data_IF_725352897634
#
_entry.id   IF_725352897634
#
_cell.length_a   1.000
_cell.length_b   1.000
_cell.length_c   1.000
_cell.angle_alpha   90.00
_cell.angle_beta   90.00
_cell.angle_gamma   90.00
#
_symmetry.space_group_name_H-M   'P 1'
#
loop_
_entity.id
_entity.type
_entity.pdbx_description
1 polymer ?
#
# COMPACT_ATOMS: atom_id res chain seq x y z
N UNK A 1 16.94 -5.66 -30.19
CA UNK A 1 16.46 -4.34 -29.53
C UNK A 1 14.95 -5.43 -28.62
N UNK A 2 15.17 -6.46 -28.58
CA UNK A 2 14.22 -7.63 -28.40
C UNK A 2 13.94 -7.26 -26.36
N UNK A 3 14.73 -7.09 -25.63
CA UNK A 3 15.33 -7.23 -23.86
C UNK A 3 15.02 -5.83 -23.70
N UNK A 4 14.78 -4.52 -24.67
CA UNK A 4 14.97 -3.19 -24.15
C UNK A 4 13.85 -3.29 -23.71
N UNK A 5 12.40 -3.28 -24.26
CA UNK A 5 11.30 -3.39 -23.70
C UNK A 5 11.01 -3.58 -21.89
N UNK A 6 11.12 -5.00 -21.95
CA UNK A 6 11.64 -5.05 -20.35
C UNK A 6 12.20 -4.68 -19.29
N UNK A 7 13.66 -4.17 -20.47
CA UNK A 7 14.95 -3.27 -18.91
C UNK A 7 13.99 -1.52 -18.99
N UNK A 8 13.82 -1.46 -20.30
CA UNK A 8 13.31 -0.12 -19.63
C UNK A 8 12.30 -0.14 -18.83
N UNK A 9 11.02 -0.99 -18.66
CA UNK A 9 10.18 -1.21 -18.05
C UNK A 9 10.69 -1.54 -16.38
N UNK A 10 11.90 -2.43 -16.02
CA UNK A 10 12.37 -2.40 -14.66
C UNK A 10 12.97 -1.52 -14.26
N UNK A 11 13.92 -0.50 -15.07
CA UNK A 11 14.45 0.58 -15.00
C UNK A 11 13.38 1.32 -14.09
N UNK A 12 12.15 1.30 -15.18
CA UNK A 12 11.02 2.56 -14.88
C UNK A 12 10.78 1.84 -13.27
N UNK A 13 9.99 1.37 -12.80
CA UNK A 13 9.59 0.82 -12.35
C UNK A 13 10.77 0.66 -10.48
N UNK A 14 11.72 1.02 -10.73
CA UNK A 14 13.03 1.16 -9.58
C UNK A 14 12.98 2.37 -9.28
N UNK A 15 13.03 3.93 -11.09
CA UNK A 15 13.20 4.90 -10.84
C UNK A 15 11.92 5.41 -9.87
N UNK A 16 10.58 4.91 -9.75
CA UNK A 16 9.25 5.26 -10.11
C UNK A 16 8.89 4.93 -8.38
N UNK A 17 9.48 3.45 -7.55
CA UNK A 17 9.78 3.36 -6.54
C UNK A 17 10.41 3.94 -5.74
N UNK A 18 11.54 4.28 -6.05
CA UNK A 18 12.84 5.34 -5.74
C UNK A 18 12.57 6.64 -5.19
N UNK A 19 11.76 7.56 -6.45
CA UNK A 19 11.31 8.52 -6.16
C UNK A 19 10.08 9.01 -5.21
N UNK A 20 9.38 7.75 -5.70
CA UNK A 20 8.28 7.80 -4.20
C UNK A 20 8.67 7.83 -2.94
N UNK A 21 9.67 7.01 -2.83
CA UNK A 21 10.20 6.69 -1.15
C UNK A 21 11.45 7.95 -0.67
N UNK A 22 11.55 8.70 -2.16
CA UNK A 22 12.31 9.97 -1.38
C UNK A 22 11.42 10.96 -1.39
N UNK A 23 10.39 10.87 -1.72
CA UNK A 23 9.03 12.16 -2.04
C UNK A 23 8.64 11.76 0.18
N UNK A 24 8.28 10.78 -0.14
CA UNK A 24 7.55 10.29 1.20
C UNK A 24 8.42 9.91 2.43
N UNK A 25 9.75 9.23 2.34
CA UNK A 25 10.74 8.60 3.25
C UNK A 25 11.71 9.86 3.31
N UNK A 26 12.35 10.27 4.71
CA UNK A 26 13.06 10.89 4.60
C UNK A 26 14.41 10.11 4.51
N UNK A 27 15.13 9.86 3.70
CA UNK A 27 16.02 9.35 3.15
C UNK A 27 17.31 9.44 3.96
N UNK A 28 17.63 10.61 5.01
CA UNK A 28 19.00 11.06 5.18
C UNK A 28 18.72 10.81 7.00
N UNK A 29 17.58 10.49 7.25
CA UNK A 29 17.10 10.40 8.92
C UNK A 29 16.94 8.62 8.94
N UNK A 30 16.64 8.12 7.96
CA UNK A 30 16.20 6.37 8.35
C UNK A 30 17.73 5.50 8.59
N UNK A 31 17.55 4.76 8.83
CA UNK A 31 18.59 3.17 8.58
C UNK A 31 18.35 2.81 7.06
N UNK A 32 19.94 2.97 6.93
CA UNK A 32 20.05 2.54 5.59
C UNK A 32 18.86 1.25 5.07
N UNK A 33 19.56 0.07 5.96
CA UNK A 33 18.85 -1.14 6.05
C UNK A 33 17.19 -1.21 5.72
N UNK A 34 16.55 0.10 6.54
CA UNK A 34 14.84 0.02 6.45
C UNK A 34 14.71 0.37 5.08
N UNK A 35 15.42 1.83 4.21
CA UNK A 35 14.84 2.11 3.13
C UNK A 35 15.62 1.15 2.12
N UNK A 36 16.38 0.43 2.42
CA UNK A 36 16.24 -0.67 1.22
C UNK A 36 15.18 -1.77 1.23
N UNK A 37 14.80 -2.32 2.43
CA UNK A 37 13.87 -3.38 2.59
C UNK A 37 12.55 -2.62 2.07
N UNK A 38 12.14 -1.43 2.17
CA UNK A 38 10.91 -0.53 1.40
C UNK A 38 11.54 -0.77 0.32
N UNK A 39 12.45 0.19 -0.31
CA UNK A 39 12.44 0.49 -2.05
C UNK A 39 12.31 -1.42 -2.32
N UNK A 40 12.84 -2.39 -1.96
CA UNK A 40 12.62 -3.85 -2.84
C UNK A 40 10.79 -3.95 -2.37
N UNK A 41 10.37 -3.93 -1.58
CA UNK A 41 8.81 -3.72 -1.44
C UNK A 41 8.49 -3.38 -2.40
N UNK A 42 8.38 -1.80 -2.47
CA UNK A 42 7.73 -0.84 -3.08
C UNK A 42 8.06 -1.48 -4.82
N UNK A 43 9.74 -1.68 -4.96
CA UNK A 43 9.93 -2.38 -6.75
C UNK A 43 9.16 -3.18 -7.00
N UNK A 44 8.83 -4.65 -6.30
CA UNK A 44 8.02 -5.43 -6.61
C UNK A 44 6.59 -5.22 -6.89
N UNK A 45 5.88 -4.29 -6.26
CA UNK A 45 4.93 -4.28 -6.52
C UNK A 45 4.76 -3.62 -7.49
N UNK A 46 5.27 -2.00 -7.85
CA UNK A 46 5.36 -1.72 -9.08
C UNK A 46 6.37 -2.02 -10.23
N UNK A 47 6.81 -3.62 -9.87
CA UNK A 47 7.07 -3.84 -11.12
C UNK A 47 6.11 -5.60 -11.42
N UNK A 48 5.07 -5.53 -10.86
CA UNK A 48 4.19 -6.26 -11.18
C UNK A 48 3.13 -5.62 -12.05
N UNK A 49 2.97 -4.53 -12.24
CA UNK A 49 2.20 -3.50 -13.00
C UNK A 49 2.66 -3.26 -14.53
N UNK A 50 4.17 -3.74 -14.59
CA UNK A 50 4.35 -3.49 -15.87
C UNK A 50 4.69 -4.44 -16.39
N UNK A 51 5.43 -5.57 -15.84
CA UNK A 51 5.47 -6.39 -16.07
C UNK A 51 4.35 -7.91 -16.67
N UNK A 52 3.39 -7.93 -15.77
CA UNK A 52 2.17 -8.34 -16.30
C UNK A 52 1.28 -8.17 -17.73
N UNK A 53 1.53 -7.38 -17.96
CA UNK A 53 0.92 -7.07 -19.30
C UNK A 53 1.68 -7.95 -20.69
N UNK A 54 3.52 -7.59 -20.54
CA UNK A 54 4.03 -8.10 -21.05
C UNK A 54 4.12 -9.84 -20.84
N UNK A 55 3.63 -10.42 -19.61
CA UNK A 55 3.90 -11.87 -19.55
C UNK A 55 2.32 -12.41 -20.75
N UNK A 56 1.63 -11.54 -20.57
CA UNK A 56 0.25 -11.94 -21.73
C UNK A 56 0.21 -11.88 -22.95
N UNK A 57 1.07 -10.53 -23.45
CA UNK A 57 1.17 -10.21 -24.72
C UNK A 57 1.92 -11.33 -25.26
N UNK A 58 3.11 -11.88 -24.66
CA UNK A 58 3.92 -13.09 -24.90
C UNK A 58 3.68 -14.93 -24.51
N UNK A 59 2.18 -14.21 -23.92
CA UNK A 59 1.49 -15.77 -24.14
C UNK A 59 0.55 -15.60 -25.29
N UNK A 60 0.18 -14.67 -25.72
CA UNK A 60 -1.32 -15.14 -26.83
C UNK A 60 -0.21 -14.43 -27.97
N UNK A 61 1.03 -14.30 -27.78
CA UNK A 61 2.03 -14.39 -29.17
C UNK A 61 2.27 -15.90 -28.96
N UNK A 62 2.81 -16.75 -27.89
CA UNK A 62 3.15 -18.13 -28.38
C UNK A 62 2.05 -19.14 -28.51
N UNK A 63 0.60 -18.97 -28.55
CA UNK A 63 -0.45 -19.34 -28.54
C UNK A 63 -0.41 -19.21 -29.76
N UNK A 64 -0.70 -17.73 -30.72
CA UNK A 64 -0.51 -17.61 -32.51
C UNK A 64 0.38 -18.56 -32.78
N UNK A 65 1.74 -18.44 -32.95
CA UNK A 65 2.81 -19.34 -33.29
C UNK A 65 2.74 -20.85 -32.85
N UNK A 66 2.12 -21.38 -31.85
CA UNK A 66 1.72 -22.92 -32.08
C UNK A 66 0.79 -23.08 -32.32
N UNK A 67 -0.51 -22.59 -32.87
CA UNK A 67 -1.74 -22.70 -33.70
C UNK A 67 -1.15 -22.35 -35.45
N UNK A 68 -0.71 -21.60 -35.56
CA UNK A 68 0.25 -21.08 -37.27
C UNK A 68 1.34 -22.90 -37.58
N UNK A 69 2.08 -23.09 -36.39
CA UNK A 69 2.70 -24.42 -36.29
C UNK A 69 1.77 -25.50 -36.74
N UNK A 70 0.53 -25.29 -35.95
CA UNK A 70 -0.29 -26.97 -36.21
C UNK A 70 -0.87 -26.46 -37.66
N UNK A 71 -1.39 -25.48 -38.49
CA UNK A 71 -2.02 -25.21 -39.39
C UNK A 71 -1.32 -25.80 -40.29
N UNK A 72 -0.33 -25.15 -40.51
CA UNK A 72 1.17 -25.35 -41.76
C UNK A 72 1.47 -27.17 -41.85
N UNK A 73 1.72 -27.63 -40.81
CA UNK A 73 1.80 -29.11 -40.74
C UNK A 73 0.40 -30.14 -41.16
N UNK A 74 -0.81 -29.43 -40.94
CA UNK A 74 -1.96 -29.61 -41.44
C UNK A 74 -1.93 -29.92 -43.08
N UNK A 75 -1.40 -28.37 -43.40
CA UNK A 75 -1.74 -28.28 -44.63
C UNK A 75 -0.59 -28.68 -45.21
N UNK A 76 0.37 -29.32 -45.42
CA UNK A 76 1.69 -29.99 -45.88
C UNK A 76 1.09 -31.31 -45.89
N UNK A 77 0.17 -32.08 -44.97
CA UNK A 77 -0.12 -33.50 -44.55
C UNK A 77 -1.47 -33.24 -45.73
N UNK A 78 -2.37 -32.33 -46.10
CA UNK A 78 -3.64 -32.33 -46.76
C UNK A 78 -3.53 -31.67 -48.35
N UNK A 79 -1.91 -31.35 -48.63
CA UNK A 79 -1.82 -30.84 -49.90
C UNK A 79 -3.04 -29.39 -50.05
N UNK A 80 -3.24 -28.83 -49.57
CA UNK A 80 -4.01 -27.97 -49.51
C UNK A 80 -3.79 -26.22 -48.75
N UNK A 81 -3.60 -24.97 -50.01
CA UNK A 81 -3.42 -24.08 -50.46
C UNK A 81 -4.39 -22.94 -49.34
N UNK A 82 -4.17 -22.76 -48.21
CA UNK A 82 -4.78 -22.28 -47.13
C UNK A 82 -4.44 -20.46 -47.33
N UNK A 83 -4.99 -19.67 -48.33
CA UNK A 83 -4.95 -18.46 -48.31
C UNK A 83 -5.44 -17.47 -47.26
N UNK A 84 -5.08 -17.33 -46.33
CA UNK A 84 -5.79 -16.47 -45.22
C UNK A 84 -5.45 -16.42 -43.97
N UNK A 85 -3.81 -17.34 -43.39
CA UNK A 85 -3.18 -17.63 -42.21
C UNK A 85 -2.33 -15.92 -42.05
N UNK A 86 -3.27 -15.06 -41.68
CA UNK A 86 -2.44 -13.26 -40.67
C UNK A 86 -0.83 -14.31 -40.76
N UNK A 87 0.06 -13.88 -40.65
CA UNK A 87 1.05 -14.10 -40.10
C UNK A 87 1.51 -13.33 -38.61
N UNK A 88 1.83 -14.55 -37.46
CA UNK A 88 2.13 -13.86 -35.77
C UNK A 88 3.66 -13.15 -36.16
N UNK A 89 3.05 -11.76 -35.96
CA UNK A 89 4.25 -10.82 -36.16
C UNK A 89 4.68 -10.75 -34.79
N UNK A 90 5.69 -10.78 -34.57
CA UNK A 90 6.83 -10.87 -33.04
C UNK A 90 6.15 -9.24 -32.45
N UNK A 91 6.11 -9.71 -31.02
CA UNK A 91 6.25 -8.30 -30.83
C UNK A 91 7.19 -7.67 -29.88
N UNK A 92 7.64 -6.27 -29.48
CA UNK A 92 8.39 -5.47 -29.50
C UNK A 92 8.75 -6.05 -27.88
N UNK A 93 8.36 -6.32 -27.63
CA UNK A 93 8.36 -7.04 -26.07
C UNK A 93 8.95 -8.55 -25.91
N UNK A 94 8.93 -9.14 -27.00
CA UNK A 94 9.15 -10.44 -26.91
C UNK A 94 10.71 -11.04 -26.43
N UNK A 95 10.38 -11.64 -25.50
CA UNK A 95 11.00 -12.30 -24.24
C UNK A 95 11.70 -14.07 -24.23
N UNK A 96 12.61 -14.91 -24.05
CA UNK A 96 12.40 -16.27 -24.13
C UNK A 96 11.78 -16.59 -22.92
N UNK A 97 11.51 -17.80 -23.34
CA UNK A 97 10.56 -18.44 -22.69
C UNK A 97 10.80 -18.52 -21.27
N UNK A 98 11.88 -18.25 -20.60
CA UNK A 98 12.40 -18.49 -19.19
C UNK A 98 12.54 -17.30 -18.79
N UNK A 99 12.28 -16.12 -18.84
CA UNK A 99 12.96 -14.96 -18.37
C UNK A 99 11.63 -14.73 -17.33
N UNK A 100 10.25 -14.67 -18.09
CA UNK A 100 9.13 -14.55 -17.25
C UNK A 100 8.80 -15.58 -16.08
N UNK A 101 9.13 -16.61 -16.10
CA UNK A 101 9.24 -17.70 -15.14
C UNK A 101 10.26 -17.89 -13.52
N UNK A 102 11.42 -17.31 -14.01
CA UNK A 102 12.69 -16.95 -14.19
C UNK A 102 12.06 -15.57 -12.49
N UNK A 103 11.59 -14.76 -13.15
CA UNK A 103 11.31 -13.00 -13.14
C UNK A 103 10.54 -13.56 -11.91
N UNK A 104 9.25 -14.20 -12.25
CA UNK A 104 7.77 -14.22 -11.31
C UNK A 104 9.02 -15.02 -10.11
N UNK A 105 9.23 -16.33 -10.13
CA UNK A 105 9.84 -16.71 -9.11
C UNK A 105 10.62 -16.47 -8.40
N UNK A 106 11.92 -14.96 -8.66
CA UNK A 106 12.09 -13.89 -7.90
C UNK A 106 11.10 -12.97 -7.26
N UNK A 107 10.25 -12.49 -8.16
CA UNK A 107 9.06 -12.01 -7.16
C UNK A 107 8.54 -12.58 -6.26
N UNK A 108 8.44 -13.55 -7.04
CA UNK A 108 7.44 -14.75 -5.67
C UNK A 108 7.96 -14.84 -4.10
N UNK A 109 9.10 -15.54 -4.46
CA UNK A 109 9.82 -15.48 -3.42
C UNK A 109 10.58 -13.99 -2.40
N UNK A 110 11.23 -13.27 -2.74
CA UNK A 110 11.41 -12.17 -2.43
C UNK A 110 10.33 -11.76 -1.45
N UNK A 111 8.94 -11.44 -2.42
CA UNK A 111 8.03 -10.83 -1.99
C UNK A 111 6.95 -11.78 -0.35
N UNK A 112 7.58 -12.74 -0.53
CA UNK A 112 7.15 -13.64 0.68
C UNK A 112 7.90 -13.85 1.70
N UNK A 113 9.25 -13.61 1.66
CA UNK A 113 10.08 -13.51 2.54
C UNK A 113 9.95 -11.46 2.93
N UNK A 114 9.53 -10.90 2.33
CA UNK A 114 9.85 -9.55 2.56
C UNK A 114 8.46 -8.87 3.37
N UNK A 115 7.36 -9.73 3.06
CA UNK A 115 5.76 -9.93 3.74
C UNK A 115 5.59 -10.61 5.29
N UNK A 116 6.15 -11.75 5.44
CA UNK A 116 6.33 -12.84 6.29
C UNK A 116 7.49 -12.61 7.08
N UNK A 117 8.28 -11.84 6.83
CA UNK A 117 9.46 -12.04 7.55
C UNK A 117 9.82 -10.83 7.71
N UNK A 118 10.37 -9.82 6.83
CA UNK A 118 11.56 -8.37 7.15
C UNK A 118 10.19 -7.83 7.43
N UNK A 119 9.33 -7.29 6.47
CA UNK A 119 8.85 -6.15 7.71
C UNK A 119 8.04 -6.13 8.64
N UNK A 120 6.93 -7.67 8.92
CA UNK A 120 6.69 -7.80 10.44
C UNK A 120 7.91 -7.71 12.06
N UNK A 121 8.88 -8.62 11.38
CA UNK A 121 10.33 -8.08 11.95
C UNK A 121 10.52 -6.51 12.22
N UNK A 122 10.45 -6.00 10.93
CA UNK A 122 11.30 -4.01 11.50
C UNK A 122 10.12 -3.55 12.45
N UNK A 123 8.54 -3.79 12.05
CA UNK A 123 7.24 -2.99 12.93
C UNK A 123 7.74 -3.44 14.20
N UNK A 124 8.15 -4.23 14.33
CA UNK A 124 7.79 -5.19 15.93
C UNK A 124 9.08 -4.55 17.07
N UNK A 125 10.10 -4.56 16.22
CA UNK A 125 11.19 -4.48 16.30
C UNK A 125 11.60 -2.91 17.00
N UNK A 126 10.89 -2.17 16.27
CA UNK A 126 10.63 -0.24 16.43
C UNK A 126 9.77 -0.67 17.30
N UNK A 127 8.77 -1.19 17.71
CA UNK A 127 7.39 -0.90 18.87
C UNK A 127 8.16 -1.52 20.21
N UNK A 128 9.35 -2.25 20.35
CA UNK A 128 9.67 -3.23 21.35
C UNK A 128 10.43 -2.18 22.17
N UNK A 129 10.35 -2.16 23.90
CA UNK A 129 10.74 -1.30 24.54
C UNK A 129 12.10 -1.30 25.11
N UNK A 130 12.72 -2.66 24.84
CA UNK A 130 14.14 -3.13 25.41
C UNK A 130 15.30 -2.32 25.05
N UNK A 131 16.08 -2.17 25.96
CA UNK A 131 17.02 -1.36 25.98
C UNK A 131 18.43 -1.28 24.53
N UNK A 132 18.41 -2.88 24.54
CA UNK A 132 19.19 -3.51 24.29
C UNK A 132 18.72 -4.14 23.19
N UNK A 133 19.80 -4.34 21.75
CA UNK A 133 19.46 -4.51 20.18
C UNK A 133 19.01 -6.13 20.57
N UNK A 134 20.09 -7.09 21.32
CA UNK A 134 19.09 -8.68 21.56
C UNK A 134 17.94 -8.53 21.81
N UNK A 135 17.75 -7.65 23.05
CA UNK A 135 16.33 -7.48 23.82
C UNK A 135 15.35 -6.94 22.71
N UNK A 136 15.45 -6.43 21.67
CA UNK A 136 14.78 -5.66 21.19
C UNK A 136 14.39 -6.50 19.91
N UNK A 137 15.55 -7.27 19.43
CA UNK A 137 15.55 -8.64 18.47
C UNK A 137 14.70 -9.71 18.83
N UNK A 138 14.63 -10.12 20.07
CA UNK A 138 14.27 -11.05 20.90
C UNK A 138 12.52 -10.95 20.93
N UNK A 139 12.35 -9.69 21.37
CA UNK A 139 10.96 -8.76 21.40
C UNK A 139 10.10 -9.07 20.44
N UNK A 140 10.88 -8.50 19.07
CA UNK A 140 10.13 -8.96 18.16
C UNK A 140 9.61 -10.39 17.34
N UNK A 141 11.04 -11.03 18.04
CA UNK A 141 10.63 -12.56 17.50
C UNK A 141 9.71 -13.16 18.22
N UNK A 142 9.39 -12.47 19.73
CA UNK A 142 8.69 -13.39 20.26
C UNK A 142 6.99 -13.04 19.77
N UNK A 143 6.93 -11.54 19.59
CA UNK A 143 5.72 -10.30 19.47
C UNK A 143 5.34 -11.66 17.95
N UNK A 144 6.04 -11.60 16.88
CA UNK A 144 5.88 -12.38 15.75
C UNK A 144 5.44 -13.78 16.11
N UNK A 145 6.27 -14.46 16.87
CA UNK A 145 6.06 -15.84 16.76
C UNK A 145 4.46 -16.43 17.82
N UNK A 146 4.19 -15.31 18.67
CA UNK A 146 2.83 -15.39 18.95
C UNK A 146 1.61 -15.23 18.07
N UNK A 147 1.67 -14.18 17.20
CA UNK A 147 1.04 -14.13 15.94
C UNK A 147 0.81 -15.38 15.48
N UNK A 148 2.08 -15.58 14.47
CA UNK A 148 1.91 -16.68 13.72
C UNK A 148 1.62 -18.13 14.38
N UNK A 149 2.07 -18.29 15.59
CA UNK A 149 1.92 -19.28 16.27
C UNK A 149 0.20 -19.38 16.73
N UNK A 150 -0.26 -18.61 16.88
CA UNK A 150 -1.91 -18.52 17.35
C UNK A 150 -2.31 -19.33 15.70
N UNK A 151 -2.30 -18.92 14.76
CA UNK A 151 -2.06 -19.02 13.06
C UNK A 151 -1.88 -20.95 12.99
N UNK A 152 -0.74 -21.01 13.23
CA UNK A 152 -0.26 -22.29 13.15
C UNK A 152 -1.11 -23.27 14.17
N UNK A 153 -1.72 -23.02 15.21
CA UNK A 153 -2.43 -23.91 16.37
C UNK A 153 -4.03 -23.72 15.68
N UNK A 154 -4.35 -23.12 15.11
CA UNK A 154 -5.60 -23.30 14.43
C UNK A 154 -5.70 -23.88 12.93
N UNK A 155 -4.36 -23.82 12.06
CA UNK A 155 -4.16 -24.67 11.10
C UNK A 155 -3.96 -26.54 11.53
N UNK A 156 -3.30 -26.21 12.79
CA UNK A 156 -2.98 -27.63 13.51
C UNK A 156 -4.10 -28.54 13.86
N UNK A 157 -5.38 -28.00 14.17
CA UNK A 157 -6.35 -28.20 14.68
C UNK A 157 -7.24 -29.29 13.37
N UNK A 158 -6.98 -27.77 12.27
CA UNK A 158 -7.63 -28.24 11.09
C UNK A 158 -6.69 -29.60 10.17
N UNK A 159 -5.67 -29.61 10.37
CA UNK A 159 -4.55 -31.20 9.61
C UNK A 159 -4.95 -32.45 10.62
N UNK A 160 -4.97 -31.72 12.05
CA UNK A 160 -5.61 -33.19 12.86
C UNK A 160 -6.93 -33.66 12.34
N UNK A 161 -7.81 -32.77 12.41
CA UNK A 161 -9.53 -32.86 11.61
C UNK A 161 -9.12 -33.95 10.49
N UNK A 162 -8.25 -33.37 9.45
CA UNK A 162 -7.95 -34.09 8.63
C UNK A 162 -6.91 -35.51 8.17
N UNK A 163 -6.63 -35.29 9.45
CA UNK A 163 -5.86 -36.89 9.64
C UNK A 163 -6.36 -37.90 10.02
N UNK A 164 -7.71 -37.79 10.44
CA UNK A 164 -8.34 -38.66 11.13
C UNK A 164 -9.27 -38.51 10.34
N UNK A 165 -9.97 -38.30 9.35
CA UNK A 165 -10.76 -38.61 8.25
C UNK A 165 -10.06 -40.18 7.51
N UNK A 166 -10.62 -40.72 7.50
CA UNK A 166 -10.90 -42.15 6.75
C UNK A 166 -10.53 -42.29 5.38
N UNK A 167 -9.11 -42.66 5.03
CA UNK A 167 -8.75 -42.56 3.79
C UNK A 167 -7.86 -41.54 2.92
N UNK A 168 -7.60 -41.03 3.58
CA UNK A 168 -6.65 -40.29 3.42
C UNK A 168 -4.88 -39.80 4.12
N UNK A 169 -4.04 -40.44 3.79
CA UNK A 169 -2.80 -40.28 4.13
C UNK A 169 -1.94 -38.70 3.51
N UNK A 170 -1.77 -37.91 4.82
CA UNK A 170 -0.99 -36.52 4.94
C UNK A 170 0.50 -37.08 4.61
N UNK A 171 0.80 -36.95 3.15
CA UNK A 171 1.76 -37.09 2.46
C UNK A 171 2.33 -35.62 2.44
N UNK A 172 3.68 -35.07 2.65
CA UNK A 172 4.34 -34.18 2.42
C UNK A 172 3.69 -33.24 0.73
N UNK A 173 4.04 -33.62 0.05
CA UNK A 173 3.23 -32.76 -1.14
C UNK A 173 1.81 -33.03 -1.43
N UNK A 174 0.80 -33.49 -0.41
CA UNK A 174 -0.45 -33.01 -0.34
C UNK A 174 -0.02 -31.83 0.59
N UNK A 175 0.15 -32.06 1.70
CA UNK A 175 0.64 -30.72 2.85
C UNK A 175 1.02 -29.13 2.18
N UNK A 176 2.26 -29.01 1.22
CA UNK A 176 2.48 -28.52 0.33
C UNK A 176 1.68 -27.57 -0.45
N UNK A 177 0.86 -28.61 -1.04
CA UNK A 177 -0.08 -28.62 -2.25
C UNK A 177 -1.41 -27.66 -1.31
N UNK A 178 -2.05 -28.07 -0.29
CA UNK A 178 -2.98 -27.32 1.13
C UNK A 178 -2.08 -25.97 1.40
N UNK A 179 -0.80 -26.05 1.55
CA UNK A 179 -0.39 -24.71 2.39
C UNK A 179 -0.29 -23.54 0.81
N UNK A 180 0.23 -23.68 -0.18
CA UNK A 180 0.03 -22.97 -1.50
C UNK A 180 -1.55 -22.54 -2.02
N UNK A 181 -2.28 -23.55 -2.05
CA UNK A 181 -3.81 -23.69 -2.15
C UNK A 181 -4.33 -22.07 -1.13
N UNK A 182 -4.14 -22.53 0.31
CA UNK A 182 -4.34 -21.67 1.19
C UNK A 182 -3.66 -20.19 1.24
N UNK A 183 -2.39 -20.11 1.15
CA UNK A 183 -1.88 -18.94 0.50
C UNK A 183 -2.29 -18.41 -0.51
N UNK A 184 -2.86 -18.65 -1.41
CA UNK A 184 -2.98 -18.33 -3.03
C UNK A 184 -4.63 -17.80 -2.67
N UNK A 185 -5.41 -18.36 -1.83
CA UNK A 185 -7.18 -18.13 -1.49
C UNK A 185 -6.91 -17.20 -0.22
N UNK A 186 -6.19 -16.84 0.38
CA UNK A 186 -5.96 -15.62 1.21
C UNK A 186 -5.70 -14.73 0.08
N UNK A 187 -4.75 -14.24 -0.45
CA UNK A 187 -4.49 -13.54 -1.62
C UNK A 187 -5.93 -12.95 -2.43
N UNK A 188 -6.38 -14.18 -2.88
CA UNK A 188 -7.85 -13.67 -4.17
C UNK A 188 -9.07 -13.27 -2.76
N UNK A 189 -8.92 -13.77 -1.62
CA UNK A 189 -10.05 -13.53 -0.54
C UNK A 189 -10.02 -12.19 -0.25
N UNK A 190 -8.31 -11.56 0.19
CA UNK A 190 -7.93 -10.43 0.18
C UNK A 190 -8.86 -9.10 -1.18
N UNK A 191 -7.98 -9.50 -2.64
CA UNK A 191 -8.48 -9.03 -3.54
C UNK A 191 -9.91 -8.56 -3.70
N UNK A 192 -11.04 -9.95 -3.90
CA UNK A 192 -12.39 -9.87 -3.67
C UNK A 192 -12.81 -8.97 -2.68
N UNK A 193 -11.83 -8.67 -1.69
CA UNK A 193 -12.89 -7.70 -1.06
C UNK A 193 -12.44 -6.21 -0.94
N UNK A 194 -11.44 -6.23 -1.38
CA UNK A 194 -10.60 -4.51 -1.62
C UNK A 194 -10.95 -4.10 -2.63
N UNK A 195 -11.26 -5.12 -4.51
CA UNK A 195 -11.56 -4.70 -5.31
C UNK A 195 -12.71 -4.64 -5.23
N UNK A 196 -13.78 -4.85 -4.79
CA UNK A 196 -15.19 -5.03 -4.43
C UNK A 196 -15.69 -3.54 -4.00
N UNK A 197 -15.00 -3.27 -2.87
CA UNK A 197 -14.65 -1.81 -2.48
C UNK A 197 -14.37 -0.95 -3.33
N UNK A 198 -13.48 -1.13 -3.63
CA UNK A 198 -12.69 -0.32 -4.86
C UNK A 198 -13.41 0.49 -6.43
N UNK A 199 -14.15 -0.76 -6.60
CA UNK A 199 -15.07 -0.67 -7.87
C UNK A 199 -16.25 0.58 -7.28
N UNK A 200 -16.64 0.14 -5.88
CA UNK A 200 -18.08 1.34 -5.49
C UNK A 200 -17.30 2.86 -5.22
N UNK A 201 -16.36 2.23 -3.84
CA UNK A 201 -16.40 4.04 -3.45
C UNK A 201 -14.92 4.67 -4.34
N UNK A 202 -14.23 4.17 -5.21
CA UNK A 202 -13.69 5.24 -6.74
C UNK A 202 -14.70 5.78 -7.35
N UNK A 203 -15.64 5.35 -7.56
CA UNK A 203 -16.55 6.17 -8.95
C UNK A 203 -17.05 7.29 -7.98
N UNK A 204 -17.84 6.86 -6.85
CA UNK A 204 -18.65 7.33 -5.60
C UNK A 204 -17.92 8.56 -4.99
N UNK A 205 -16.64 8.41 -4.62
CA UNK A 205 -15.82 9.36 -4.49
C UNK A 205 -15.37 10.64 -4.98
N UNK A 206 -14.66 9.88 -6.48
CA UNK A 206 -14.99 10.91 -7.29
C UNK A 206 -15.93 11.74 -7.83
N UNK A 207 -17.19 11.35 -7.94
CA UNK A 207 -18.69 12.10 -8.25
C UNK A 207 -18.88 13.00 -7.39
N UNK A 208 -18.59 12.44 -5.37
CA UNK A 208 -19.00 13.62 -4.41
C UNK A 208 -17.54 14.39 -4.07
N UNK A 209 -16.41 14.36 -4.53
CA UNK A 209 -15.49 15.36 -4.59
C UNK A 209 -15.49 16.18 -5.43
N UNK A 210 -16.55 16.60 -6.33
CA UNK A 210 -16.97 17.60 -7.64
C UNK A 210 -17.79 18.28 -6.83
N UNK A 211 -18.40 17.85 -5.64
CA UNK A 211 -19.14 18.67 -4.91
C UNK A 211 -18.30 19.58 -3.61
N UNK A 212 -18.16 20.32 -3.40
CA UNK A 212 -17.67 21.32 -3.15
C UNK A 212 -18.10 21.64 -1.40
N UNK A 213 -19.17 21.97 -1.30
CA UNK A 213 -19.71 21.88 -0.25
C UNK A 213 -19.67 20.49 -0.01
N UNK A 214 -20.27 19.92 -0.39
CA UNK A 214 -20.62 18.46 0.59
C UNK A 214 -19.16 18.06 0.70
N UNK A 215 -17.94 18.36 -0.25
CA UNK A 215 -16.88 18.03 0.44
C UNK A 215 -15.84 18.88 1.61
N UNK A 216 -16.84 20.03 1.85
CA UNK A 216 -16.23 21.08 3.18
C UNK A 216 -16.90 20.36 3.96
N UNK A 217 -18.11 20.35 4.40
CA UNK A 217 -19.46 20.26 5.41
C UNK A 217 -18.78 18.59 6.06
N UNK A 218 -18.20 17.10 4.80
CA UNK A 218 -17.76 16.03 5.03
C UNK A 218 -16.52 16.38 6.18
N UNK A 219 -15.68 17.23 5.46
CA UNK A 219 -14.26 17.62 6.18
C UNK A 219 -14.33 17.78 7.69
N UNK A 220 -15.30 18.92 8.05
CA UNK A 220 -15.86 19.62 8.78
C UNK A 220 -15.88 18.43 9.79
N UNK A 221 -17.03 17.45 9.34
CA UNK A 221 -17.74 16.22 10.09
C UNK A 221 -16.27 15.48 10.78
N UNK A 222 -15.40 14.91 9.96
CA UNK A 222 -13.94 14.59 9.74
C UNK A 222 -13.15 15.54 11.35
N UNK A 223 -13.22 16.72 11.08
CA UNK A 223 -12.19 17.29 11.47
C UNK A 223 -12.62 16.77 13.29
N UNK A 224 -14.03 17.16 13.76
CA UNK A 224 -15.14 16.68 14.67
C UNK A 224 -14.23 15.66 15.33
N UNK A 225 -14.26 14.02 14.47
CA UNK A 225 -13.78 13.29 14.92
C UNK A 225 -12.08 12.95 15.08
N UNK A 226 -11.64 13.74 14.48
CA UNK A 226 -9.98 13.58 14.59
C UNK A 226 -9.42 14.86 15.65
N UNK A 227 -10.25 15.43 16.19
CA UNK A 227 -9.93 16.18 16.96
C UNK A 227 -10.24 15.24 18.43
N UNK A 228 -11.08 14.78 18.23
CA UNK A 228 -11.82 13.91 19.46
C UNK A 228 -10.54 13.16 19.56
N UNK A 229 -10.09 12.07 18.52
CA UNK A 229 -8.80 11.10 18.76
C UNK A 229 -7.91 11.29 18.96
N UNK A 230 -7.27 13.11 18.70
CA UNK A 230 -5.91 13.43 19.18
C UNK A 230 -5.88 13.71 20.80
N UNK A 231 -7.41 14.30 21.32
CA UNK A 231 -7.45 14.61 22.87
C UNK A 231 -7.09 13.17 23.25
N UNK A 232 -7.47 12.26 23.03
CA UNK A 232 -7.59 11.23 23.42
C UNK A 232 -6.12 10.49 23.71
N UNK A 233 -4.60 10.64 22.33
CA UNK A 233 -3.75 10.58 21.98
C UNK A 233 -2.67 11.78 23.04
N UNK A 234 -3.66 12.53 23.52
CA UNK A 234 -2.50 13.79 24.61
C UNK A 234 -3.07 13.52 25.77
N UNK A 235 -3.97 13.09 26.00
CA UNK A 235 -4.30 12.34 26.80
C UNK A 235 -3.69 11.21 27.68
N UNK A 236 -3.68 10.17 27.36
CA UNK A 236 -2.69 8.85 26.61
C UNK A 236 -1.08 9.50 26.76
N UNK A 237 -0.32 10.08 26.33
CA UNK A 237 0.72 10.66 26.13
C UNK A 237 1.00 10.85 28.23
N UNK A 238 -0.03 12.02 28.72
CA UNK A 238 0.12 12.65 30.18
C UNK A 238 0.11 11.41 30.76
N UNK A 239 -0.92 10.70 31.02
CA UNK A 239 -0.95 9.59 32.02
C UNK A 239 0.44 8.81 31.32
N UNK A 240 1.05 8.35 30.28
CA UNK A 240 2.46 7.94 30.67
C UNK A 240 3.30 8.70 31.21
N UNK A 241 3.45 10.13 30.86
CA UNK A 241 4.26 10.97 31.42
C UNK A 241 4.07 10.64 33.28
N UNK A 242 2.89 11.01 33.59
CA UNK A 242 2.56 10.77 34.92
C UNK A 242 3.34 9.67 35.45
N UNK A 243 3.75 8.27 35.11
CA UNK A 243 4.02 7.16 35.23
C UNK A 243 5.64 7.74 35.08
N UNK A 244 5.94 7.92 33.96
CA UNK A 244 7.10 8.33 33.88
C UNK A 244 7.99 9.24 34.90
N UNK A 245 7.51 10.04 35.36
CA UNK A 245 7.43 11.00 36.41
C UNK A 245 8.16 10.41 37.70
N UNK A 246 6.87 9.57 38.30
CA UNK A 246 6.94 8.27 39.49
C UNK A 246 7.99 7.79 39.29
N UNK A 247 8.50 7.20 38.33
CA UNK A 247 9.76 6.55 38.33
C UNK A 247 11.07 7.20 38.15
N UNK A 248 10.82 8.39 37.71
CA UNK A 248 12.12 9.69 37.63
C UNK A 248 12.43 9.93 38.98
N UNK A 249 11.71 9.87 40.57
CA UNK A 249 11.57 10.35 41.30
C UNK A 249 11.78 8.78 42.23
N UNK A 250 11.80 7.28 41.64
CA UNK A 250 11.89 5.97 42.77
C UNK A 250 13.56 6.56 41.89
N UNK A 251 14.05 6.39 41.44
CA UNK A 251 15.13 5.98 40.42
C UNK A 251 16.51 7.33 40.68
N UNK A 252 17.11 6.99 41.44
CA UNK A 252 18.40 7.87 41.93
C UNK A 252 19.37 8.11 41.19
N UNK A 253 20.22 9.12 41.03
CA UNK A 253 21.62 8.82 40.32
C UNK A 253 22.65 8.24 40.64
N UNK A 254 22.69 6.96 40.15
CA UNK A 254 23.86 6.05 40.29
C UNK A 254 23.05 4.46 40.48
N UNK A 255 21.89 4.41 40.71
CA UNK A 255 21.04 3.33 40.57
C UNK A 255 21.72 2.62 38.78
N UNK A 256 21.31 1.40 38.64
CA UNK A 256 22.25 0.39 37.87
C UNK A 256 20.92 0.43 36.50
N UNK A 257 19.43 1.04 36.27
CA UNK A 257 18.26 1.40 35.67
C UNK A 257 18.62 2.88 35.22
N UNK A 258 19.36 3.73 36.09
CA UNK A 258 18.87 5.34 35.65
C UNK A 258 19.82 5.24 34.44
N UNK A 259 20.61 4.63 33.45
CA UNK A 259 21.24 4.55 32.07
C UNK A 259 20.13 4.58 31.33
N UNK A 260 19.15 3.45 31.63
CA UNK A 260 18.05 2.73 31.25
C UNK A 260 16.64 4.07 31.30
N UNK A 261 16.83 4.73 32.28
CA UNK A 261 15.63 5.83 32.23
C UNK A 261 15.93 7.26 31.50
N UNK A 262 17.34 7.40 31.70
CA UNK A 262 17.57 8.50 30.96
C UNK A 262 17.28 8.34 29.34
N UNK A 263 17.61 7.34 28.81
CA UNK A 263 17.41 6.27 27.65
C UNK A 263 15.84 7.00 27.43
N UNK A 264 15.25 6.85 28.22
CA UNK A 264 13.31 7.09 27.93
C UNK A 264 13.12 8.67 27.71
N UNK A 265 13.24 9.39 28.86
CA UNK A 265 13.34 10.41 29.21
C UNK A 265 14.24 11.63 27.82
N UNK A 266 15.53 11.11 27.37
CA UNK A 266 15.46 12.01 26.08
C UNK A 266 14.64 11.69 24.66
N UNK A 267 14.06 10.75 25.02
CA UNK A 267 12.88 9.92 23.44
C UNK A 267 11.81 11.41 24.02
N UNK A 268 11.66 11.92 25.15
CA UNK A 268 10.78 12.73 25.30
C UNK A 268 10.32 14.27 24.77
N UNK A 269 9.65 14.96 23.65
CA UNK A 269 10.05 15.91 23.54
C UNK A 269 10.18 17.16 24.38
N UNK A 270 10.86 18.52 24.24
CA UNK A 270 11.42 18.90 25.66
C UNK A 270 10.51 19.84 26.53
N UNK A 271 9.22 20.06 25.70
CA UNK A 271 7.68 20.73 25.77
C UNK A 271 6.72 19.78 26.64
N UNK A 272 7.20 18.48 26.48
CA UNK A 272 6.43 17.30 26.94
C UNK A 272 6.91 17.14 28.50
N UNK A 273 8.67 17.26 28.40
CA UNK A 273 9.51 16.75 29.62
C UNK A 273 8.87 18.13 30.90
N UNK A 274 9.08 19.36 30.27
CA UNK A 274 8.55 20.44 31.26
C UNK A 274 7.10 20.25 31.36
N UNK A 275 5.93 19.77 30.64
CA UNK A 275 4.86 19.91 31.21
C UNK A 275 5.09 18.63 32.31
N UNK A 276 5.72 17.67 32.25
CA UNK A 276 5.89 16.60 33.15
C UNK A 276 6.31 17.23 34.59
N UNK A 277 7.42 17.86 34.36
CA UNK A 277 7.97 18.64 35.41
C UNK A 277 7.08 19.55 36.36
N UNK A 278 6.18 20.64 35.81
CA UNK A 278 5.44 21.39 36.45
C UNK A 278 4.14 20.63 37.16
N UNK A 279 4.03 18.91 37.01
CA UNK A 279 2.66 18.54 37.55
C UNK A 279 3.46 18.09 38.60
N UNK A 280 2.17 18.35 39.83
CA UNK A 280 2.00 17.71 40.87
C UNK A 280 1.69 16.11 41.12
N UNK A 281 2.90 15.37 41.62
CA UNK A 281 2.48 13.94 41.61
C UNK A 281 1.46 13.71 42.81
N UNK A 282 0.28 12.74 42.72
CA UNK A 282 -0.48 12.49 43.91
C UNK A 282 0.33 12.08 45.26
N UNK A 283 0.22 12.47 46.29
CA UNK A 283 0.72 12.06 47.70
C UNK A 283 0.78 10.43 47.97
N UNK A 284 0.03 9.93 47.32
CA UNK A 284 -0.32 8.33 47.42
C UNK A 284 0.59 7.70 46.19
N UNK A 285 1.52 8.01 45.54
CA UNK A 285 2.11 7.84 44.19
C UNK A 285 3.40 6.66 44.91
N UNK A 286 3.49 5.62 44.55
CA UNK A 286 4.45 4.17 44.91
C UNK A 286 6.07 4.71 44.81
N UNK A 287 6.69 5.10 45.66
CA UNK A 287 8.39 5.33 45.36
C UNK A 287 9.39 4.43 45.34
N UNK A 288 8.23 3.09 45.28
CA UNK A 288 9.25 1.78 45.17
C UNK A 288 9.94 1.86 43.47
N UNK A 289 11.46 1.09 43.93
CA UNK A 289 12.22 1.09 42.93
C UNK A 289 11.64 -0.03 41.53
N UNK A 290 11.07 0.55 40.41
CA UNK A 290 10.67 -0.37 39.67
C UNK A 290 11.15 -1.78 38.93
N UNK A 291 10.87 -2.95 38.81
CA UNK A 291 11.25 -3.82 38.04
C UNK A 291 12.01 -3.44 36.49
N UNK A 292 12.78 -3.89 36.25
CA UNK A 292 13.46 -4.17 34.71
C UNK A 292 12.49 -4.05 33.76
N UNK A 293 11.88 -5.35 33.84
CA UNK A 293 10.24 -5.56 32.77
C UNK A 293 9.59 -4.32 32.64
N UNK A 294 9.05 -3.78 34.05
CA UNK A 294 7.80 -2.84 34.31
C UNK A 294 8.75 -1.38 33.54
N UNK A 295 10.46 -1.32 33.72
CA UNK A 295 10.73 0.10 32.92
C UNK A 295 10.45 -0.25 31.49
N UNK A 296 10.91 -1.72 30.83
CA UNK A 296 10.39 -2.22 29.87
C UNK A 296 9.44 -1.73 28.91
N UNK A 297 8.30 -2.03 29.40
CA UNK A 297 7.26 -1.90 29.67
C UNK A 297 6.08 -0.54 29.76
N UNK A 298 7.01 0.83 30.34
CA UNK A 298 6.68 1.71 30.49
C UNK A 298 7.34 2.22 29.23
N UNK A 299 8.48 2.03 28.81
CA UNK A 299 9.18 2.61 27.47
C UNK A 299 8.60 2.60 26.33
N UNK A 300 8.23 1.04 26.50
CA UNK A 300 7.23 0.50 24.99
C UNK A 300 5.89 1.39 25.05
N UNK A 301 5.25 1.89 26.17
CA UNK A 301 4.30 2.66 26.20
C UNK A 301 4.66 3.96 25.65
N UNK A 302 5.76 4.65 26.30
CA UNK A 302 6.28 5.94 25.68
C UNK A 302 6.43 6.46 24.54
N UNK A 303 6.95 5.48 23.97
CA UNK A 303 7.05 5.01 22.46
C UNK A 303 5.66 4.85 21.77
N UNK A 304 4.95 4.15 22.08
CA UNK A 304 4.00 3.79 21.39
C UNK A 304 2.95 4.94 21.34
N UNK A 305 2.84 5.66 22.38
CA UNK A 305 1.98 6.77 22.86
C UNK A 305 2.46 8.29 22.15
N UNK A 306 3.50 8.69 22.30
CA UNK A 306 4.44 9.13 21.11
C UNK A 306 4.44 9.50 19.46
N UNK A 307 4.42 8.08 19.19
CA UNK A 307 3.85 7.96 17.90
C UNK A 307 2.40 8.06 17.32
N UNK A 308 1.87 7.60 18.50
CA UNK A 308 -0.03 8.20 17.96
C UNK A 308 -0.53 9.23 18.12
N UNK A 309 0.59 9.95 19.45
CA UNK A 309 0.26 11.71 18.97
C UNK A 309 1.11 12.29 17.98
N UNK A 310 2.38 12.23 17.56
CA UNK A 310 2.57 12.84 16.27
C UNK A 310 2.02 12.88 15.34
N UNK A 311 1.22 11.17 15.05
CA UNK A 311 0.50 10.82 14.26
C UNK A 311 -1.02 11.26 13.90
N UNK A 312 -1.62 11.67 15.23
CA UNK A 312 -2.59 12.66 15.30
C UNK A 312 -2.61 13.96 15.01
N UNK A 313 -1.26 14.34 15.43
CA UNK A 313 -1.17 16.10 15.52
C UNK A 313 -0.80 16.23 13.56
N UNK A 314 -0.30 15.16 13.04
CA UNK A 314 0.13 15.33 11.39
C UNK A 314 -1.18 15.43 10.59
N UNK A 315 -1.95 14.47 11.10
CA UNK A 315 -2.95 13.83 10.55
C UNK A 315 -4.44 14.91 10.48
N UNK A 316 -4.20 15.94 11.67
CA UNK A 316 -5.22 17.41 12.25
C UNK A 316 -4.35 18.02 11.06
N UNK A 317 -3.06 18.34 11.48
CA UNK A 317 -2.45 19.65 10.44
C UNK A 317 -2.89 19.21 9.15
N UNK A 318 -2.47 18.74 8.01
CA UNK A 318 -3.08 17.60 7.21
C UNK A 318 -4.42 18.40 6.96
N UNK A 319 -5.39 17.84 7.43
CA UNK A 319 -6.91 17.89 7.45
C UNK A 319 -7.51 19.15 7.65
N UNK A 320 -6.70 20.04 8.16
CA UNK A 320 -7.10 21.40 8.61
C UNK A 320 -6.53 22.16 7.11
N UNK A 321 -5.35 22.40 6.90
CA UNK A 321 -4.90 22.43 5.70
C UNK A 321 -5.65 22.75 4.68
N UNK A 322 -6.49 21.21 4.24
CA UNK A 322 -7.56 20.97 2.98
C UNK A 322 -8.56 21.52 3.25
N UNK A 323 -9.13 21.86 4.68
CA UNK A 323 -10.22 22.70 5.35
C UNK A 323 -9.89 24.43 4.47
N UNK A 324 -8.94 24.58 4.78
CA UNK A 324 -8.57 26.08 4.29
C UNK A 324 -8.51 25.86 2.72
N UNK A 325 -7.75 25.15 2.32
CA UNK A 325 -7.77 24.88 0.59
C UNK A 325 -9.37 25.04 0.34
N UNK A 326 -9.97 23.90 0.46
CA UNK A 326 -11.47 24.33 -0.06
C UNK A 326 -12.42 25.25 0.51
N UNK A 327 -12.51 25.97 1.64
CA UNK A 327 -13.05 27.04 2.12
C UNK A 327 -12.96 27.92 1.16
N UNK A 328 -11.38 28.46 0.87
CA UNK A 328 -10.97 29.14 0.05
C UNK A 328 -11.44 29.31 -1.68
N UNK A 329 -11.31 27.64 -2.08
CA UNK A 329 -12.56 27.56 -3.26
C UNK A 329 -14.43 27.77 -3.01
N UNK A 330 -14.20 28.12 -2.24
CA UNK A 330 -15.92 28.02 -1.73
C UNK A 330 -16.08 29.85 -2.32
N UNK A 331 -15.21 30.60 -1.43
CA UNK A 331 -15.37 31.89 -1.10
C UNK A 331 -14.56 32.26 -2.55
N UNK A 332 -13.58 31.62 -3.42
CA UNK A 332 -13.30 32.49 -4.73
C UNK A 332 -14.61 31.97 -5.72
N UNK A 333 -15.58 30.93 -5.73
CA UNK A 333 -16.52 30.66 -6.56
C UNK A 333 -17.64 31.86 -6.09
N UNK A 334 -17.74 32.61 -5.08
CA UNK A 334 -18.91 33.31 -4.64
C UNK A 334 -18.23 35.07 -5.02
N UNK A 335 -16.81 34.91 -5.26
CA UNK A 335 -16.06 36.13 -6.05
C UNK A 335 -16.20 36.54 -7.06
N UNK A 336 -16.62 37.66 -7.55
CA UNK A 336 -16.44 38.39 -9.38
C UNK A 336 -15.51 38.41 -9.54
N UNK A 337 -14.35 38.65 -8.73
CA UNK A 337 -12.88 38.72 -9.15
C UNK A 337 -12.22 36.95 -9.74
N UNK A 338 -12.02 36.74 -10.64
CA UNK A 338 -12.18 35.47 -11.66
C UNK A 338 -10.29 35.18 -11.12
N UNK A 339 -9.82 35.68 -10.07
CA UNK A 339 -8.19 35.47 -9.48
C UNK A 339 -8.27 34.81 -8.07
N UNK A 340 -7.73 33.38 -8.14
CA UNK A 340 -7.31 32.56 -7.18
C UNK A 340 -7.06 33.68 -5.62
N UNK A 341 -7.72 33.44 -4.87
CA UNK A 341 -7.08 34.35 -3.68
C UNK A 341 -6.81 33.45 -2.28
N UNK A 342 -5.89 32.73 -1.80
CA UNK A 342 -5.81 31.90 -1.13
C UNK A 342 -5.75 32.56 0.01
N UNK A 343 -5.96 32.02 1.72
CA UNK A 343 -5.94 32.58 2.83
C UNK A 343 -4.13 32.29 3.57
N UNK A 344 -3.93 30.90 2.85
CA UNK A 344 -2.26 30.99 3.02
C UNK A 344 -1.51 30.89 2.52
N UNK A 345 -1.34 31.53 1.40
CA UNK A 345 -0.43 31.44 0.37
C UNK A 345 1.04 30.83 0.32
N UNK A 346 0.83 29.64 -0.43
CA UNK A 346 2.86 28.46 -0.48
C UNK A 346 3.45 28.96 -1.32
N UNK A 347 4.87 29.25 -0.45
CA UNK A 347 5.68 29.42 -1.85
C UNK A 347 6.16 28.36 -2.60
N UNK A 348 5.84 29.03 -4.20
CA UNK A 348 5.66 28.03 -5.35
C UNK A 348 7.32 28.31 -6.05
N UNK A 349 7.83 27.34 -6.78
CA UNK A 349 9.22 26.94 -7.28
C UNK A 349 8.41 28.42 -8.33
N UNK A 350 9.89 28.98 -9.00
CA UNK A 350 9.72 30.14 -10.26
C UNK A 350 9.16 29.25 -11.39
N UNK A 351 9.56 28.00 -11.36
CA UNK A 351 8.66 27.76 -12.68
C UNK A 351 7.13 27.10 -12.48
N UNK A 352 6.62 26.83 -11.25
CA UNK A 352 5.14 26.40 -11.27
C UNK A 352 4.79 28.15 -11.18
N UNK A 353 5.13 29.29 -10.62
CA UNK A 353 4.37 29.94 -10.53
C UNK A 353 4.64 30.90 -11.62
N UNK A 354 5.61 30.34 -13.01
CA UNK A 354 5.04 31.07 -13.95
C UNK A 354 3.73 30.73 -14.85
N UNK A 355 3.83 29.12 -14.78
CA UNK A 355 2.47 28.17 -15.13
C UNK A 355 1.40 28.50 -14.50
N UNK A 356 1.56 28.38 -13.01
CA UNK A 356 0.13 28.75 -12.48
C UNK A 356 -0.56 29.88 -11.86
N UNK A 357 -0.66 30.79 -12.93
CA UNK A 357 -0.90 32.40 -12.27
C UNK A 357 -2.09 32.22 -11.73
N UNK A 358 -2.87 33.04 -11.05
CA UNK A 358 -3.83 33.53 -10.24
C UNK A 358 -5.24 33.25 -10.57
N UNK A 359 -4.93 33.72 -12.18
CA UNK A 359 -6.26 33.10 -12.77
C UNK A 359 -6.44 32.27 -13.45
N UNK A 360 -5.25 31.19 -14.03
CA UNK A 360 -4.98 30.10 -14.11
C UNK A 360 -5.67 28.80 -12.88
N UNK A 361 -4.98 29.60 -12.01
CA UNK A 361 -5.21 28.55 -10.33
C UNK A 361 -7.07 28.85 -10.71
N UNK A 362 -7.71 30.12 -10.43
CA UNK A 362 -9.12 29.86 -10.32
C UNK A 362 -9.58 29.24 -11.76
N UNK A 363 -9.62 29.20 -12.97
CA UNK A 363 -9.60 28.21 -13.76
C UNK A 363 -9.80 26.11 -13.54
N UNK A 364 -8.57 26.37 -13.01
CA UNK A 364 -8.01 24.74 -12.35
C UNK A 364 -9.23 24.62 -11.00
N UNK A 365 -8.94 25.07 -10.65
CA UNK A 365 -10.03 24.99 -8.80
C UNK A 365 -11.48 24.98 -9.01
N UNK A 366 -11.43 26.00 -9.16
CA UNK A 366 -12.92 26.32 -9.13
C UNK A 366 -13.55 25.71 -10.49
N UNK A 367 -13.49 25.64 -11.69
CA UNK A 367 -13.90 25.24 -12.39
C UNK A 367 -13.70 24.00 -13.12
N UNK A 368 -12.23 23.50 -13.67
CA UNK A 368 -12.32 22.54 -14.80
C UNK A 368 -12.48 20.88 -13.66
N UNK A 369 -11.83 21.25 -12.11
CA UNK A 369 -11.09 20.09 -11.19
C UNK A 369 -12.87 19.59 -11.08
N UNK A 370 -13.93 20.31 -10.65
CA UNK A 370 -15.52 19.57 -10.78
C UNK A 370 -15.73 18.97 -12.13
N UNK A 371 -15.32 19.40 -13.31
CA UNK A 371 -15.83 18.89 -14.39
C UNK A 371 -15.18 17.19 -14.65
N UNK A 372 -13.43 17.99 -14.42
CA UNK A 372 -12.67 16.24 -14.55
C UNK A 372 -13.00 15.44 -13.56
N UNK A 373 -13.31 15.43 -12.04
CA UNK A 373 -13.76 14.60 -11.04
C UNK A 373 -14.81 13.81 -11.60
N UNK A 374 -15.89 13.98 -12.37
CA UNK A 374 -17.29 13.91 -12.49
C UNK A 374 -16.51 13.04 -14.01
N UNK A 375 -16.28 13.24 -14.89
CA UNK A 375 -16.01 12.88 -16.48
C UNK A 375 -15.41 11.18 -15.77
N UNK A 376 -13.72 11.62 -14.56
CA UNK A 376 -13.51 10.42 -13.74
C UNK A 376 -13.89 9.15 -13.07
N UNK A 377 -14.98 10.02 -12.96
CA UNK A 377 -16.31 9.06 -11.96
C UNK A 377 -17.01 8.72 -12.78
N UNK A 378 -17.59 9.03 -14.10
CA UNK A 378 -18.25 8.07 -14.89
C UNK A 378 -17.49 7.34 -15.76
N UNK A 379 -16.25 7.47 -15.89
CA UNK A 379 -15.38 6.84 -16.48
C UNK A 379 -15.00 5.22 -15.52
N UNK A 380 -14.50 5.94 -13.90
CA UNK A 380 -14.27 4.56 -13.22
C UNK A 380 -15.79 4.07 -12.98
N UNK A 381 -16.83 4.67 -12.94
CA UNK A 381 -18.10 3.62 -12.80
C UNK A 381 -18.22 2.53 -14.17
N UNK A 382 -17.92 3.04 -15.45
CA UNK A 382 -18.51 2.13 -16.94
C UNK A 382 -17.25 1.25 -16.36
N UNK A 383 -16.10 1.38 -15.70
CA UNK A 383 -15.07 0.26 -16.18
C UNK A 383 -15.27 -0.25 -15.12
N UNK A 384 -15.61 -0.18 -13.66
CA UNK A 384 -16.41 -0.88 -12.62
C UNK A 384 -17.24 -1.97 -12.84
N UNK A 385 -18.48 -1.21 -13.82
CA UNK A 385 -19.18 -2.38 -14.69
C UNK A 385 -18.31 -3.42 -15.49
N UNK A 386 -17.61 -3.13 -16.26
CA UNK A 386 -16.62 -3.90 -17.48
C UNK A 386 -16.10 -5.03 -16.53
N UNK A 387 -15.21 -4.58 -15.47
CA UNK A 387 -14.95 -5.51 -14.39
C UNK A 387 -15.74 -6.75 -14.44
N UNK A 388 -16.67 -5.89 -13.81
CA UNK A 388 -18.06 -7.33 -12.97
C UNK A 388 -18.70 -7.86 -14.21
N UNK A 389 -19.15 -7.55 -15.38
CA UNK A 389 -19.43 -7.91 -16.17
C UNK A 389 -18.51 -8.95 -16.86
N UNK A 390 -17.34 -8.80 -16.93
CA UNK A 390 -16.44 -9.99 -17.45
C UNK A 390 -15.77 -11.09 -16.31
N UNK A 391 -15.80 -10.37 -15.18
CA UNK A 391 -15.95 -11.61 -14.36
C UNK A 391 -17.41 -12.81 -14.35
N UNK A 392 -18.43 -12.21 -14.12
CA UNK A 392 -20.25 -12.95 -14.36
C UNK A 392 -19.62 -13.39 -15.65
N UNK A 393 -19.26 -12.93 -16.91
CA UNK A 393 -19.33 -13.48 -18.41
C UNK A 393 -17.71 -14.52 -18.02
N UNK A 394 -16.95 -14.63 -17.45
CA UNK A 394 -15.37 -15.38 -17.58
C UNK A 394 -16.29 -16.55 -17.99
N UNK A 395 -17.12 -17.42 -17.44
CA UNK A 395 -17.44 -19.05 -17.01
C UNK A 395 -18.30 -18.98 -19.09
N UNK A 396 -18.73 -18.23 -19.44
CA UNK A 396 -19.45 -18.52 -20.74
C UNK A 396 -18.18 -18.36 -22.00
N UNK A 397 -17.67 -19.43 -22.48
CA UNK A 397 -16.67 -19.66 -23.12
C UNK A 397 -17.09 -19.38 -24.80
N UNK A 398 -18.24 -20.06 -24.95
CA UNK A 398 -18.67 -19.86 -26.40
C UNK A 398 -20.26 -18.76 -26.18
N UNK A 399 -20.76 -17.60 -26.83
CA UNK A 399 -19.69 -17.09 -27.20
C UNK A 399 -19.06 -16.16 -26.24
N UNK A 400 -17.78 -15.72 -26.11
CA UNK A 400 -17.10 -14.59 -25.51
C UNK A 400 -18.20 -13.29 -25.28
N UNK A 401 -18.30 -13.46 -23.70
CA UNK A 401 -19.29 -12.04 -23.52
C UNK A 401 -18.97 -11.33 -22.85
N UNK A 402 -17.68 -11.51 -22.75
CA UNK A 402 -16.91 -10.92 -21.80
C UNK A 402 -15.74 -9.18 -22.41
N UNK A 403 -15.95 -8.13 -22.70
CA UNK A 403 -15.84 -6.72 -23.38
C UNK A 403 -14.67 -6.98 -23.42
N UNK A 404 -13.38 -7.21 -22.53
CA UNK A 404 -12.06 -7.38 -22.72
C UNK A 404 -12.04 -8.55 -23.40
N UNK A 405 -12.39 -9.85 -23.53
CA UNK A 405 -11.94 -10.98 -24.60
C UNK A 405 -12.60 -10.63 -26.34
N UNK A 406 -13.50 -10.12 -26.24
CA UNK A 406 -14.33 -9.11 -27.39
C UNK A 406 -13.53 -8.07 -28.18
N UNK A 407 -12.97 -7.12 -27.62
CA UNK A 407 -11.80 -6.22 -27.56
C UNK A 407 -10.49 -6.69 -27.64
N UNK A 408 -10.25 -8.13 -27.44
CA UNK A 408 -8.93 -8.73 -27.92
C UNK A 408 -9.10 -9.55 -28.93
N UNK A 409 -10.05 -10.21 -29.09
CA UNK A 409 -10.49 -11.18 -30.40
C UNK A 409 -10.94 -10.31 -31.80
N UNK A 410 -11.08 -8.58 -31.41
CA UNK A 410 -11.60 -7.87 -32.71
C UNK A 410 -10.27 -7.51 -33.16
N UNK A 411 -8.92 -7.11 -32.39
CA UNK A 411 -7.88 -6.59 -32.44
C UNK A 411 -7.03 -7.42 -33.20
N UNK A 412 -7.09 -8.57 -33.86
CA UNK A 412 -6.41 -9.00 -34.29
C UNK A 412 -4.91 -8.58 -34.67
N UNK A 413 -4.37 -8.79 -33.34
CA UNK A 413 -3.06 -9.14 -33.00
C UNK A 413 -1.91 -7.23 -33.24
N UNK A 414 -2.90 -6.21 -33.37
CA UNK A 414 -2.72 -5.28 -32.53
C UNK A 414 -2.20 -5.32 -31.04
N UNK A 415 -0.70 -6.06 -30.95
CA UNK A 415 -0.07 -5.93 -29.61
C UNK A 415 -0.06 -4.77 -29.16
N UNK A 416 0.40 -3.35 -29.37
CA UNK A 416 0.39 -2.26 -28.93
C UNK A 416 -0.67 -1.79 -28.17
N UNK A 417 -2.54 -1.92 -29.10
CA UNK A 417 -3.28 -2.25 -28.71
C UNK A 417 -3.77 -2.63 -27.48
N UNK A 418 -3.25 -4.07 -27.67
CA UNK A 418 -3.42 -4.92 -26.36
C UNK A 418 -2.61 -4.37 -25.18
N UNK A 419 -1.25 -4.28 -25.24
CA UNK A 419 -0.84 -3.66 -24.18
C UNK A 419 -1.59 -2.42 -23.26
N UNK A 420 -1.67 -1.74 -23.91
CA UNK A 420 -2.71 -0.16 -23.42
C UNK A 420 -3.88 -1.09 -22.92
N UNK A 421 -4.90 -1.66 -23.17
CA UNK A 421 -6.09 -2.20 -22.83
C UNK A 421 -5.73 -2.95 -21.69
N UNK A 422 -4.33 -3.67 -21.49
CA UNK A 422 -4.36 -4.66 -20.73
C UNK A 422 -3.37 -3.77 -19.37
N UNK A 423 -3.08 -2.62 -19.43
CA UNK A 423 -2.62 -1.54 -18.53
C UNK A 423 -3.89 -1.43 -17.68
N UNK A 424 -5.13 -0.83 -18.40
CA UNK A 424 -6.21 -0.31 -18.20
C UNK A 424 -7.21 -1.46 -17.54
N UNK A 425 -6.93 -2.92 -17.77
CA UNK A 425 -7.35 -3.76 -17.14
C UNK A 425 -7.01 -4.63 -16.00
N UNK A 426 -5.36 -4.18 -16.24
CA UNK A 426 -5.24 -4.65 -14.37
C UNK A 426 -4.91 -3.23 -13.46
N UNK A 427 -4.80 -2.32 -14.01
CA UNK A 427 -4.58 -1.08 -12.83
C UNK A 427 -5.85 -0.46 -12.51
N UNK A 428 -6.55 -1.51 -12.37
CA UNK A 428 -8.66 -1.04 -11.61
C UNK A 428 -7.95 -2.30 -10.41
#
# INVERSE_FOLDING_TARGET
MTYTAIITKIILSFVLAASILYRYGNWFRHHIFVTLVVLLAWYFSFLIIFVLPLDVINTVYRQCTSAEHIIVNVSDVANLSIDGTLPCEEPWSHVPEKVFPNLWRTVYWSSQCLTWLLMPMMQSYIKAGDFTIKGKLKSAVIDNAIYYGSYLFICGILLIYLALKPGENLDWPKLKAIASSASNTWGLFLLVLLLGYALVEVPRGLWNNSNYMYVVNYAYFKAAKLSSDKCEAEETVDDVLESLQAISLSIRPGHALHHNLETILHKVPIELRDRMSRRQLPDDTPLDVPSEKSLIRLHKQVIKSLQVLQRTETQWNILVEKIFDLEDVLKNLTSMDRRFKPTFPKPKSTLVRYIYTPLAEWYWKCFFRCYVQKVLAVLAAILSVAVVWSEVTFFNKEPPLSIFAIIVSNLKYDYCTIEVSKYIQFDV
#
